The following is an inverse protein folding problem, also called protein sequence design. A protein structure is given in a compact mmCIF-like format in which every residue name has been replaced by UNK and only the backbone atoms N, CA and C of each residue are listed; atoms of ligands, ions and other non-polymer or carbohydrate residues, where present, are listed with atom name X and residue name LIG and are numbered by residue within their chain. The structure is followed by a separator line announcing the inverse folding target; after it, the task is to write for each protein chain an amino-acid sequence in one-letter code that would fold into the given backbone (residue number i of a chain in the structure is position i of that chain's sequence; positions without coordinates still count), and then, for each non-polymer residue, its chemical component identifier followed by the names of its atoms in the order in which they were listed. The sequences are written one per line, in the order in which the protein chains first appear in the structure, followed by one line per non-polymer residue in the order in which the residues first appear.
data_IF_974403246803
#
_entry.id   IF_974403246803
#
_cell.length_a   1.000
_cell.length_b   1.000
_cell.length_c   1.000
_cell.angle_alpha   90.00
_cell.angle_beta   90.00
_cell.angle_gamma   90.00
#
_symmetry.space_group_name_H-M   'P 1'
#
loop_
_entity.id
_entity.type
_entity.pdbx_description
1 polymer ?
#
# COMPACT_ATOMS: atom_id res chain seq x y z
N UNK A 1 -22.44 5.21 0.58
CA UNK A 1 -22.33 4.48 1.74
C UNK A 1 -20.51 4.85 1.80
N UNK A 2 -20.27 5.25 2.91
CA UNK A 2 -18.97 5.22 2.86
C UNK A 2 -18.27 3.63 3.84
N UNK A 3 -17.38 2.79 3.43
CA UNK A 3 -16.91 1.62 4.02
C UNK A 3 -15.46 2.16 4.67
N UNK A 4 -15.31 1.88 5.75
CA UNK A 4 -14.17 2.05 7.11
C UNK A 4 -13.48 1.01 6.74
N UNK A 5 -12.56 1.35 7.20
CA UNK A 5 -11.02 0.07 7.38
C UNK A 5 -10.72 0.27 8.85
N UNK A 6 -10.79 -0.39 9.27
CA UNK A 6 -9.87 -0.78 10.86
C UNK A 6 -8.73 -1.37 10.47
N UNK A 7 -7.56 -0.40 11.11
CA UNK A 7 -6.05 -0.70 10.73
C UNK A 7 -4.89 -1.44 11.74
N UNK A 8 -6.03 -1.01 13.14
CA UNK A 8 -4.99 -2.09 14.41
C UNK A 8 -5.24 -3.57 14.51
N UNK A 9 -6.00 -3.81 13.22
CA UNK A 9 -6.84 -5.53 12.61
C UNK A 9 -5.55 -5.68 11.52
N UNK A 10 -4.67 -5.06 11.00
CA UNK A 10 -3.77 -5.56 10.22
C UNK A 10 -2.75 -5.93 10.45
N UNK A 11 -2.18 -6.83 10.72
CA UNK A 11 -0.49 -7.09 10.99
C UNK A 11 0.61 -6.12 10.11
N UNK A 12 1.51 -5.60 10.74
CA UNK A 12 2.05 -4.71 10.13
C UNK A 12 4.15 -5.60 10.09
N UNK A 13 3.75 -6.59 10.62
CA UNK A 13 5.15 -7.29 10.53
C UNK A 13 5.36 -8.19 9.19
N UNK A 14 6.37 -8.19 8.31
CA UNK A 14 6.34 -9.56 7.61
C UNK A 14 5.53 -10.91 7.73
N UNK A 15 6.21 -11.39 8.82
CA UNK A 15 5.35 -12.39 9.03
C UNK A 15 4.76 -11.61 10.60
N UNK A 16 2.83 -12.07 10.78
CA UNK A 16 2.44 -11.99 11.33
C UNK A 16 2.00 -13.05 12.31
N UNK A 17 2.07 -13.37 13.59
CA UNK A 17 1.78 -14.65 14.03
C UNK A 17 0.69 -14.11 15.35
N UNK A 18 -0.34 -14.38 15.28
CA UNK A 18 -1.52 -14.24 16.07
C UNK A 18 -2.15 -15.33 17.37
N UNK A 19 -0.80 -15.24 18.20
CA UNK A 19 -0.73 -16.14 19.24
C UNK A 19 -1.86 -16.12 20.43
N UNK A 20 -2.83 -15.38 20.07
CA UNK A 20 -3.73 -15.20 21.06
C UNK A 20 -5.05 -15.89 20.37
N UNK A 21 -4.90 -16.08 19.31
CA UNK A 21 -6.30 -17.00 18.08
C UNK A 21 -6.60 -18.12 18.62
N UNK A 22 -7.26 -18.80 18.64
CA UNK A 22 -8.31 -19.75 18.94
C UNK A 22 -7.15 -21.11 18.65
N UNK A 23 -6.55 -20.66 17.64
CA UNK A 23 -5.65 -22.24 17.96
C UNK A 23 -4.49 -22.22 18.62
N UNK A 24 -3.76 -21.46 18.96
CA UNK A 24 -2.80 -21.10 19.82
C UNK A 24 -3.45 -21.64 21.37
N UNK A 25 -4.78 -21.31 21.62
CA UNK A 25 -5.24 -21.44 23.29
C UNK A 25 -6.08 -22.95 23.09
N UNK A 26 -5.94 -23.87 21.81
CA UNK A 26 -5.92 -24.96 21.96
C UNK A 26 -4.71 -26.02 21.82
N UNK A 27 -3.51 -25.15 21.06
CA UNK A 27 -1.94 -25.60 21.10
C UNK A 27 -1.39 -24.76 21.44
N UNK A 28 -0.65 -24.76 22.54
CA UNK A 28 -0.12 -23.44 22.97
C UNK A 28 1.22 -23.71 23.30
N UNK A 29 1.74 -25.06 22.95
CA UNK A 29 3.25 -25.17 22.39
C UNK A 29 3.94 -25.32 20.90
N UNK A 30 2.67 -25.89 20.04
CA UNK A 30 2.92 -25.73 18.87
C UNK A 30 3.81 -25.09 18.16
N UNK A 31 4.93 -25.21 17.43
CA UNK A 31 5.27 -24.67 15.95
C UNK A 31 4.14 -24.75 14.83
N UNK A 32 3.98 -23.68 14.15
CA UNK A 32 3.95 -23.50 12.92
C UNK A 32 4.80 -24.37 12.09
N UNK A 33 3.86 -25.06 10.99
CA UNK A 33 4.90 -25.99 10.35
C UNK A 33 5.18 -25.00 9.30
N UNK A 34 6.71 -24.72 8.70
CA UNK A 34 7.70 -24.01 7.97
C UNK A 34 7.24 -24.22 6.14
N UNK A 35 7.70 -23.42 5.64
CA UNK A 35 7.29 -23.64 4.16
C UNK A 35 7.83 -24.55 3.81
N UNK A 36 8.72 -25.33 4.06
CA UNK A 36 9.24 -26.75 3.65
C UNK A 36 8.18 -27.67 4.02
N UNK A 37 7.44 -27.64 5.67
CA UNK A 37 6.46 -28.62 5.40
C UNK A 37 5.66 -28.66 5.32
N UNK A 38 4.71 -27.40 4.66
CA UNK A 38 3.53 -26.90 4.52
C UNK A 38 3.69 -27.59 2.57
N UNK A 39 5.15 -27.18 1.99
CA UNK A 39 5.35 -28.22 0.73
C UNK A 39 5.25 -29.57 0.70
N UNK A 40 5.97 -29.88 1.80
CA UNK A 40 5.90 -31.78 1.77
C UNK A 40 4.42 -32.33 1.97
N UNK A 41 4.00 -31.75 3.42
CA UNK A 41 2.19 -32.21 3.46
C UNK A 41 1.73 -31.53 2.11
N UNK A 42 1.26 -30.86 1.39
CA UNK A 42 1.12 -30.31 0.30
C UNK A 42 1.42 -31.51 -0.64
N UNK A 43 2.46 -32.24 -0.56
CA UNK A 43 2.78 -33.31 -2.30
C UNK A 43 2.07 -34.80 -1.75
N UNK A 44 2.21 -34.86 0.02
CA UNK A 44 1.80 -36.19 0.81
C UNK A 44 0.12 -36.00 0.39
N UNK A 45 -0.52 -35.06 0.81
CA UNK A 45 -1.78 -35.27 0.41
C UNK A 45 -2.29 -35.10 -1.15
N UNK A 46 -1.94 -34.34 -1.64
CA UNK A 46 -1.92 -34.36 -3.40
C UNK A 46 -0.84 -34.55 -4.18
N UNK A 47 -0.14 -34.22 -4.84
CA UNK A 47 0.91 -34.60 -5.30
C UNK A 47 2.18 -33.81 -5.33
N UNK A 48 3.63 -34.19 -5.28
CA UNK A 48 4.50 -34.00 -5.46
C UNK A 48 4.99 -32.45 -6.13
N UNK A 49 3.88 -32.57 -7.14
CA UNK A 49 3.72 -31.31 -9.11
C UNK A 49 3.18 -30.10 -8.49
N UNK A 50 2.06 -30.48 -7.11
CA UNK A 50 0.94 -29.29 -6.94
C UNK A 50 1.82 -28.83 -5.88
N UNK A 51 2.49 -28.91 -4.87
CA UNK A 51 3.79 -28.55 -3.79
C UNK A 51 4.36 -27.17 -4.28
N UNK A 52 4.66 -27.80 -5.63
CA UNK A 52 5.63 -26.60 -6.77
C UNK A 52 4.63 -25.32 -6.90
N UNK A 53 3.54 -25.95 -7.47
CA UNK A 53 2.51 -25.04 -8.32
C UNK A 53 2.35 -23.60 -8.07
N UNK A 54 1.97 -23.03 -9.12
CA UNK A 54 1.76 -21.43 -8.57
C UNK A 54 0.99 -20.85 -7.54
N UNK A 55 0.01 -21.45 -7.95
CA UNK A 55 -1.31 -21.50 -6.28
C UNK A 55 -1.81 -23.14 -6.43
N UNK A 56 -0.95 -23.25 -5.49
CA UNK A 56 -0.75 -24.77 -4.50
C UNK A 56 -2.16 -24.90 -3.97
N UNK A 57 -2.82 -25.81 -4.04
CA UNK A 57 -4.19 -26.18 -2.94
C UNK A 57 -3.73 -25.77 -1.71
N UNK A 58 -4.62 -24.99 -1.02
CA UNK A 58 -4.46 -24.97 0.84
C UNK A 58 -4.40 -26.41 1.08
N UNK A 59 -3.51 -27.05 2.07
CA UNK A 59 -3.39 -27.58 3.08
C UNK A 59 -3.40 -28.18 4.45
N UNK A 60 -4.20 -29.13 4.50
CA UNK A 60 -4.85 -29.38 5.94
C UNK A 60 -4.26 -30.39 6.57
N UNK A 61 -3.14 -29.50 7.75
CA UNK A 61 -2.91 -30.70 9.03
C UNK A 61 -3.69 -30.81 9.99
N UNK A 62 -4.15 -32.09 9.47
CA UNK A 62 -5.11 -32.53 10.59
C UNK A 62 -5.00 -32.76 11.74
N UNK A 63 -3.93 -32.84 12.35
CA UNK A 63 -2.94 -33.25 13.61
C UNK A 63 -3.13 -32.27 14.40
N UNK A 64 -3.21 -30.98 13.72
CA UNK A 64 -3.15 -29.50 14.13
C UNK A 64 -4.48 -29.01 13.91
N UNK A 65 -5.91 -29.22 13.33
CA UNK A 65 -6.87 -28.78 12.70
C UNK A 65 -6.43 -27.40 12.27
N UNK A 66 -5.31 -27.36 11.21
CA UNK A 66 -4.80 -25.88 10.50
C UNK A 66 -4.97 -26.30 9.17
N UNK A 67 -5.37 -25.10 8.41
CA UNK A 67 -5.63 -25.16 6.98
C UNK A 67 -4.24 -24.32 6.08
N UNK A 68 -3.65 -24.39 5.54
CA UNK A 68 -2.37 -23.21 5.51
C UNK A 68 -2.64 -22.84 4.14
N UNK A 69 -2.84 -21.62 3.71
CA UNK A 69 -2.97 -21.37 2.47
C UNK A 69 -1.10 -20.80 1.99
N UNK A 70 -0.37 -21.51 0.72
CA UNK A 70 1.11 -20.73 0.17
C UNK A 70 1.06 -21.02 -0.96
N UNK A 71 2.34 -20.27 -1.89
CA UNK A 71 2.62 -19.93 -3.39
C UNK A 71 3.02 -19.23 -3.54
N UNK A 72 3.11 -18.81 -4.75
CA UNK A 72 3.71 -17.82 -5.54
C UNK A 72 2.53 -16.80 -5.64
N UNK A 73 2.49 -15.52 -5.64
CA UNK A 73 1.71 -14.54 -5.83
C UNK A 73 1.61 -14.47 -7.17
N UNK A 74 0.40 -14.73 -8.59
CA UNK A 74 0.20 -15.09 -9.79
C UNK A 74 1.00 -14.25 -10.06
N UNK A 75 1.44 -13.92 -11.02
CA UNK A 75 1.75 -13.06 -11.89
C UNK A 75 0.96 -12.60 -12.68
N UNK A 76 -0.02 -11.84 -12.45
CA UNK A 76 -1.19 -11.44 -13.48
C UNK A 76 -0.57 -11.35 -14.81
N UNK A 77 -1.40 -11.80 -15.50
CA UNK A 77 -1.40 -11.80 -16.65
C UNK A 77 -2.05 -10.48 -17.75
N UNK A 78 -1.21 -9.62 -17.79
CA UNK A 78 -1.06 -8.46 -18.74
C UNK A 78 -0.10 -7.38 -18.57
N UNK A 79 -0.23 -6.25 -19.43
CA UNK A 79 0.90 -5.62 -19.99
C UNK A 79 0.88 -4.11 -18.92
N UNK A 80 1.85 -3.57 -18.70
CA UNK A 80 1.86 -2.11 -18.02
C UNK A 80 1.29 -1.24 -18.63
N UNK A 81 0.81 -0.62 -17.95
CA UNK A 81 -0.15 0.77 -18.70
C UNK A 81 1.57 1.44 -20.08
N UNK A 82 2.34 1.67 -18.90
CA UNK A 82 3.70 2.24 -19.58
C UNK A 82 3.84 1.69 -20.54
N UNK A 83 4.21 0.56 -20.92
CA UNK A 83 4.64 -0.45 -22.29
C UNK A 83 3.36 -0.71 -23.23
N UNK A 84 2.45 -0.62 -23.27
CA UNK A 84 1.17 -0.55 -24.19
C UNK A 84 0.86 1.11 -24.26
N UNK A 85 1.14 1.85 -23.89
CA UNK A 85 0.19 3.37 -24.24
C UNK A 85 0.43 3.81 -25.27
N UNK A 86 2.02 3.84 -26.11
CA UNK A 86 2.52 4.31 -27.04
C UNK A 86 1.92 3.40 -28.60
N UNK A 87 1.40 1.94 -28.25
CA UNK A 87 0.77 1.62 -29.29
C UNK A 87 -1.38 1.68 -28.89
N UNK A 88 -1.52 2.22 -28.06
CA UNK A 88 -2.84 2.45 -27.80
C UNK A 88 -3.45 3.72 -28.79
N UNK A 89 -4.91 3.42 -29.14
CA UNK A 89 -5.44 4.46 -29.92
C UNK A 89 -6.10 5.04 -28.88
N UNK A 90 -6.67 6.55 -29.36
CA UNK A 90 -7.10 7.44 -28.60
C UNK A 90 -8.41 7.16 -27.80
N UNK A 91 -9.22 6.24 -28.38
CA UNK A 91 -10.69 5.74 -27.93
C UNK A 91 -9.76 4.54 -26.96
N UNK A 92 -9.00 4.02 -27.00
CA UNK A 92 -8.53 2.74 -26.38
C UNK A 92 -8.42 3.82 -24.68
N UNK A 93 -7.41 4.59 -24.78
CA UNK A 93 -6.82 5.65 -23.88
C UNK A 93 -7.99 5.85 -23.08
N UNK A 94 -8.94 6.76 -23.99
CA UNK A 94 -10.30 6.74 -22.80
C UNK A 94 -11.11 5.87 -22.29
N UNK A 95 -11.19 4.95 -23.27
CA UNK A 95 -11.55 3.89 -21.98
C UNK A 95 -10.93 3.28 -20.61
N UNK A 96 -9.57 3.20 -20.76
CA UNK A 96 -9.09 2.98 -19.94
C UNK A 96 -8.56 4.22 -18.55
N UNK A 97 -8.79 5.23 -19.35
CA UNK A 97 -9.14 6.53 -18.90
C UNK A 97 -10.28 6.08 -17.52
N UNK A 98 -11.70 6.35 -18.30
CA UNK A 98 -12.66 5.85 -17.62
C UNK A 98 -12.60 4.86 -16.46
N UNK A 99 -11.82 4.29 -16.57
CA UNK A 99 -12.12 2.67 -15.75
C UNK A 99 -11.05 2.89 -14.77
N UNK A 100 -10.22 3.57 -15.48
CA UNK A 100 -9.31 3.88 -13.86
C UNK A 100 -9.49 5.00 -12.85
N UNK A 101 -10.39 5.88 -13.35
CA UNK A 101 -11.46 6.91 -12.67
C UNK A 101 -12.48 6.16 -11.81
N UNK A 102 -13.08 5.39 -12.28
CA UNK A 102 -14.01 4.65 -11.41
C UNK A 102 -13.68 3.78 -10.45
N UNK A 103 -12.81 3.10 -10.63
CA UNK A 103 -11.90 2.53 -9.67
C UNK A 103 -11.00 3.64 -8.87
N UNK A 104 -10.86 4.52 -8.94
CA UNK A 104 -9.91 5.30 -8.12
C UNK A 104 -11.02 6.03 -7.42
N UNK A 105 -12.57 6.41 -8.20
CA UNK A 105 -13.31 6.76 -7.14
C UNK A 105 -14.16 6.12 -6.29
N UNK A 106 -13.77 5.04 -6.49
CA UNK A 106 -14.69 4.01 -5.74
C UNK A 106 -13.47 3.34 -4.55
N UNK A 107 -12.19 3.60 -4.80
CA UNK A 107 -11.25 3.60 -3.39
C UNK A 107 -11.50 4.74 -2.54
N UNK A 108 -11.41 6.13 -3.06
CA UNK A 108 -11.51 7.37 -2.43
C UNK A 108 -13.25 7.32 -1.91
N UNK A 109 -14.01 6.12 -1.41
CA UNK A 109 -14.54 6.15 -0.91
C UNK A 109 -14.54 5.82 0.55
N UNK A 110 -13.35 4.99 0.57
CA UNK A 110 -13.31 3.92 1.95
C UNK A 110 -12.51 5.03 2.99
N UNK A 111 -12.60 5.06 4.52
CA UNK A 111 -12.48 5.82 5.36
C UNK A 111 -12.24 5.54 6.50
N UNK A 112 -11.30 5.91 7.32
CA UNK A 112 -11.39 5.49 8.67
C UNK A 112 -12.60 5.83 9.39
N UNK A 113 -13.01 4.32 10.38
CA UNK A 113 -14.57 4.56 11.30
C UNK A 113 -13.55 5.54 12.56
N UNK A 114 -13.10 7.33 12.28
CA UNK A 114 -13.29 8.03 13.00
C UNK A 114 -13.96 9.70 12.72
N UNK A 115 -14.35 9.93 13.62
CA UNK A 115 -15.05 11.57 13.23
C UNK A 115 -14.28 12.03 13.16
N UNK A 116 -12.64 12.00 13.45
CA UNK A 116 -11.43 12.81 13.45
C UNK A 116 -10.53 12.41 12.29
N UNK A 117 -9.89 13.44 11.14
CA UNK A 117 -9.65 13.26 10.18
C UNK A 117 -7.95 12.86 10.52
N UNK A 118 -7.65 12.16 9.99
CA UNK A 118 -5.52 11.43 10.32
C UNK A 118 -4.85 11.14 8.74
N UNK A 119 -4.70 12.42 8.87
CA UNK A 119 -3.52 11.99 7.70
C UNK A 119 -2.35 11.22 7.83
N UNK A 120 -2.29 9.46 6.97
CA UNK A 120 -1.53 8.69 8.10
C UNK A 120 -1.22 7.00 6.84
N UNK A 121 -0.67 7.11 7.24
CA UNK A 121 -0.51 5.86 6.61
C UNK A 121 -2.01 4.94 7.28
N UNK A 122 -2.22 3.83 6.23
CA UNK A 122 -3.20 2.90 7.10
C UNK A 122 -2.98 2.60 8.33
N UNK A 123 -2.45 2.13 8.83
CA UNK A 123 -2.12 1.30 10.32
C UNK A 123 -1.87 2.84 11.38
N UNK A 124 -1.87 3.82 11.12
CA UNK A 124 -1.95 5.10 11.93
C UNK A 124 -0.70 5.49 11.97
N UNK A 125 0.84 5.12 11.67
CA UNK A 125 1.91 5.54 11.36
C UNK A 125 2.15 6.64 10.64
N UNK A 126 3.28 7.74 10.91
CA UNK A 126 3.55 8.87 9.86
C UNK A 126 3.72 8.23 8.51
N UNK A 127 3.40 8.89 7.25
CA UNK A 127 3.54 8.85 6.36
C UNK A 127 4.88 8.55 5.64
N UNK A 128 5.39 7.90 4.55
CA UNK A 128 6.75 7.48 4.33
C UNK A 128 6.38 7.72 2.93
N UNK A 129 7.94 8.39 2.14
CA UNK A 129 8.09 8.95 1.11
C UNK A 129 9.36 9.14 0.98
N UNK A 130 9.83 8.46 0.28
CA UNK A 130 11.50 8.61 0.20
C UNK A 130 12.66 9.33 -0.28
N UNK A 131 11.59 10.81 -1.03
CA UNK A 131 12.37 11.74 -1.17
C UNK A 131 11.98 12.68 -0.08
N UNK A 132 11.43 12.63 1.08
CA UNK A 132 11.15 12.83 2.03
C UNK A 132 12.05 12.57 3.18
N UNK A 133 12.08 11.41 3.38
CA UNK A 133 12.11 10.26 4.17
C UNK A 133 13.64 9.40 4.32
N UNK A 134 13.73 9.70 2.65
CA UNK A 134 15.03 8.66 2.69
C UNK A 134 16.73 9.38 2.86
N UNK A 135 16.04 10.74 2.83
CA UNK A 135 17.77 11.98 3.00
C UNK A 135 18.13 11.59 4.48
N UNK A 136 18.13 11.07 4.88
CA UNK A 136 19.35 10.67 6.46
C UNK A 136 18.56 11.46 7.23
N UNK A 137 18.66 10.72 8.61
CA UNK A 137 18.05 11.53 9.79
C UNK A 137 17.63 13.20 9.68
N UNK A 138 18.28 14.26 9.24
CA UNK A 138 17.80 15.74 8.96
C UNK A 138 16.32 16.00 8.92
N UNK A 139 15.20 14.92 8.13
CA UNK A 139 13.95 15.88 7.92
C UNK A 139 13.21 15.15 9.19
N UNK A 140 12.44 15.53 9.71
CA UNK A 140 11.38 15.00 10.55
C UNK A 140 10.33 14.22 9.99
N UNK A 141 9.75 13.36 10.62
CA UNK A 141 8.92 12.51 10.40
C UNK A 141 7.56 12.93 9.32
N UNK A 142 7.21 12.23 9.04
CA UNK A 142 5.70 12.71 7.68
C UNK A 142 4.28 12.97 8.23
N UNK A 143 4.40 13.38 9.21
CA UNK A 143 2.88 13.11 10.46
C UNK A 143 3.14 12.08 11.09
N UNK A 144 2.22 11.76 11.48
CA UNK A 144 0.76 11.87 11.22
C UNK A 144 0.30 13.11 11.16
N UNK A 145 -0.86 13.74 10.59
CA UNK A 145 -1.20 15.14 10.68
C UNK A 145 -3.07 14.66 10.82
N UNK A 146 -3.46 15.88 11.98
CA UNK A 146 -5.06 15.76 12.59
C UNK A 146 -5.53 16.55 11.17
N UNK A 147 -4.54 17.97 9.97
CA UNK A 147 -5.61 18.48 9.94
C UNK A 147 -4.70 18.73 8.34
N UNK A 148 -5.38 18.94 7.53
CA UNK A 148 -4.77 19.08 5.87
C UNK A 148 -3.98 20.64 6.30
N UNK A 149 -4.10 21.42 6.81
CA UNK A 149 -3.01 22.47 7.43
C UNK A 149 -2.33 22.38 7.83
N UNK A 150 -2.07 20.99 8.87
CA UNK A 150 -0.87 20.59 9.75
C UNK A 150 0.28 19.82 8.55
N UNK A 151 -0.26 19.16 7.61
CA UNK A 151 0.59 18.69 6.72
C UNK A 151 1.09 19.93 5.48
N UNK A 152 0.07 20.77 5.40
CA UNK A 152 0.81 21.78 4.36
C UNK A 152 1.72 22.74 4.61
N UNK A 153 1.33 23.52 6.36
CA UNK A 153 2.22 23.45 7.07
C UNK A 153 3.88 22.94 7.54
N UNK A 154 3.60 21.61 7.42
CA UNK A 154 4.86 20.78 7.60
C UNK A 154 5.58 20.85 6.49
N UNK A 155 4.95 20.74 5.11
CA UNK A 155 5.22 20.75 3.60
C UNK A 155 6.13 21.71 3.40
N UNK A 156 5.87 23.08 3.92
CA UNK A 156 6.57 24.49 3.29
C UNK A 156 7.45 25.09 4.44
N UNK A 157 7.40 24.25 5.32
CA UNK A 157 8.68 24.10 6.58
C UNK A 157 9.72 23.24 5.90
N UNK A 158 8.91 22.10 5.58
CA UNK A 158 10.40 21.13 5.03
C UNK A 158 11.29 21.58 3.83
N UNK A 159 10.28 22.03 3.46
CA UNK A 159 10.78 22.60 1.95
C UNK A 159 11.90 23.36 2.00
N UNK A 160 11.99 24.27 3.31
CA UNK A 160 13.35 25.39 3.29
C UNK A 160 14.49 24.52 4.24
N UNK A 161 14.06 23.31 4.38
CA UNK A 161 15.58 23.19 5.29
C UNK A 161 16.25 22.83 4.19
N UNK A 162 17.70 23.34 4.55
CA UNK A 162 19.44 23.02 3.80
C UNK A 162 19.22 24.97 3.24
N UNK A 163 18.44 25.32 2.93
CA UNK A 163 18.77 26.74 2.93
C UNK A 163 19.24 27.97 3.76
N UNK A 164 19.46 27.25 4.49
CA UNK A 164 20.62 28.34 5.68
C UNK A 164 22.02 27.96 5.18
N UNK A 165 22.23 27.13 4.50
CA UNK A 165 23.33 27.27 3.71
C UNK A 165 23.28 28.66 2.95
N UNK A 166 22.12 29.01 2.17
CA UNK A 166 22.32 30.20 0.96
C UNK A 166 21.72 31.31 2.49
N UNK A 167 21.11 30.84 3.07
CA UNK A 167 20.79 32.53 4.31
C UNK A 167 21.19 32.26 5.59
N UNK A 168 22.56 32.54 5.36
CA UNK A 168 23.53 32.38 6.79
C UNK A 168 23.18 33.29 7.95
N UNK A 169 22.63 32.83 8.85
CA UNK A 169 22.39 33.59 10.14
C UNK A 169 21.05 33.89 10.46
N UNK A 170 20.48 33.24 9.92
CA UNK A 170 19.09 33.46 9.57
C UNK A 170 18.64 32.23 10.21
N UNK A 171 17.36 31.88 11.24
CA UNK A 171 16.28 30.59 11.55
C UNK A 171 15.78 30.10 10.55
N UNK A 172 15.16 29.21 10.54
CA UNK A 172 14.04 28.23 9.36
C UNK A 172 13.09 29.13 9.42
N UNK A 173 12.83 29.47 10.52
CA UNK A 173 11.46 30.67 10.49
C UNK A 173 11.44 31.84 9.72
N UNK A 174 12.59 32.24 9.78
CA UNK A 174 12.91 33.39 9.05
C UNK A 174 13.58 33.69 7.82
N UNK A 175 13.22 32.28 7.15
CA UNK A 175 13.34 32.00 5.63
C UNK A 175 12.26 32.08 5.18
N UNK A 176 12.26 33.03 4.37
CA UNK A 176 10.63 33.37 3.51
C UNK A 176 10.54 32.01 2.73
N UNK A 177 9.04 31.97 3.09
CA UNK A 177 8.36 30.84 2.25
C UNK A 177 7.40 31.26 1.20
N UNK A 178 8.39 30.43 -0.09
CA UNK A 178 7.90 30.58 -1.47
C UNK A 178 6.56 29.95 -1.97
N UNK A 179 5.99 28.68 -0.72
CA UNK A 179 5.06 28.19 -1.54
C UNK A 179 3.87 27.61 -0.52
N UNK A 180 3.79 28.27 1.02
CA UNK A 180 3.19 27.79 1.50
C UNK A 180 1.51 28.42 1.04
N UNK A 181 1.42 29.57 0.13
CA UNK A 181 0.15 29.90 -0.20
C UNK A 181 -0.55 29.05 -1.44
N UNK A 182 0.26 28.56 -1.92
CA UNK A 182 -0.17 27.22 -3.02
C UNK A 182 -1.01 26.07 -2.72
N UNK A 183 -1.11 25.94 -1.28
CA UNK A 183 -1.62 24.62 -0.53
C UNK A 183 -2.76 25.41 0.18
N UNK A 184 -4.05 24.77 -0.30
CA UNK A 184 -5.29 25.67 0.19
C UNK A 184 -5.65 24.42 1.48
N UNK A 185 -6.17 24.49 2.96
CA UNK A 185 -6.28 23.92 4.13
C UNK A 185 -7.86 23.34 3.49
N UNK A 186 -8.75 23.28 2.75
CA UNK A 186 -9.93 22.80 2.25
C UNK A 186 -9.82 21.22 1.41
N UNK A 187 -8.79 20.92 1.12
CA UNK A 187 -8.69 19.79 0.60
C UNK A 187 -9.06 18.57 1.49
N UNK A 188 -10.28 17.78 0.38
CA UNK A 188 -10.66 16.63 0.81
C UNK A 188 -9.28 15.05 1.15
N UNK A 189 -9.10 14.93 2.98
CA UNK A 189 -8.68 13.56 2.56
C UNK A 189 -9.27 12.41 2.32
N UNK A 190 -8.55 11.84 1.50
CA UNK A 190 -9.04 10.38 0.99
C UNK A 190 -8.57 9.40 0.74
N UNK A 191 -8.47 8.13 1.08
CA UNK A 191 -7.87 6.54 0.43
C UNK A 191 -7.11 6.60 -0.76
N UNK A 192 -5.82 6.65 -0.84
CA UNK A 192 -5.49 6.74 -2.03
C UNK A 192 -4.18 5.49 -2.01
N UNK A 193 -3.68 5.11 -3.09
CA UNK A 193 -2.77 3.99 -3.77
C UNK A 193 -1.36 3.79 -2.82
N UNK A 194 -0.88 5.40 -3.13
CA UNK A 194 -0.07 5.98 -2.72
C UNK A 194 1.51 6.29 -3.78
N UNK A 195 0.90 4.99 -4.59
CA UNK A 195 1.57 4.71 -5.84
C UNK A 195 1.42 4.50 -7.44
N UNK A 196 0.43 5.40 -7.69
CA UNK A 196 -0.40 5.06 -9.11
C UNK A 196 0.42 5.21 -10.35
N UNK A 197 1.35 4.43 -10.26
CA UNK A 197 2.28 5.10 -11.87
C UNK A 197 1.70 3.94 -12.87
N UNK A 198 1.91 4.61 -14.36
CA UNK A 198 1.53 3.88 -15.86
C UNK A 198 2.39 2.49 -15.29
N UNK A 199 3.62 1.88 -14.82
CA UNK A 199 3.65 0.51 -14.65
C UNK A 199 3.30 -0.32 -13.83
N UNK A 200 2.18 0.28 -12.46
CA UNK A 200 1.88 -0.29 -11.70
C UNK A 200 0.22 -0.55 -11.70
N UNK A 201 0.04 -0.11 -13.10
CA UNK A 201 -1.37 -0.32 -13.36
C UNK A 201 -1.44 -1.47 -14.39
N UNK A 202 -2.12 -2.43 -14.92
CA UNK A 202 -1.82 -3.84 -15.50
C UNK A 202 -3.22 -3.65 -16.44
N UNK A 203 -3.18 -4.06 -17.63
CA UNK A 203 -4.52 -4.19 -18.61
C UNK A 203 -4.23 -4.75 -19.94
N UNK A 204 -5.20 -5.84 -20.01
CA UNK A 204 -5.41 -6.87 -20.97
C UNK A 204 -4.82 -6.57 -22.38
N UNK A 205 -3.50 -7.30 -22.99
CA UNK A 205 -2.87 -6.63 -24.01
C UNK A 205 -3.89 -7.10 -25.55
N UNK A 206 -4.74 -7.56 -25.01
CA UNK A 206 -5.28 -7.93 -26.58
C UNK A 206 -6.84 -6.61 -26.45
N UNK A 207 -6.62 -6.14 -24.86
CA UNK A 207 -7.80 -4.75 -25.06
C UNK A 207 -7.24 -3.98 -24.08
N UNK A 208 -6.27 -3.48 -24.24
CA UNK A 208 -5.62 -2.20 -23.46
C UNK A 208 -6.81 -1.37 -22.37
N UNK A 209 -7.73 -0.87 -22.71
CA UNK A 209 -8.43 -0.23 -22.23
C UNK A 209 -9.32 -1.25 -21.20
N UNK A 210 -8.94 -2.61 -20.63
CA UNK A 210 -8.94 -2.97 -19.32
C UNK A 210 -7.87 -3.17 -18.03
N UNK A 211 -8.30 -2.73 -17.56
CA UNK A 211 -7.53 -2.72 -15.98
C UNK A 211 -7.48 -4.56 -15.47
N UNK A 212 -6.65 -5.24 -15.60
CA UNK A 212 -6.53 -6.23 -14.47
C UNK A 212 -6.19 -6.29 -13.56
N UNK A 213 -5.24 -5.27 -13.20
CA UNK A 213 -4.86 -5.66 -11.61
C UNK A 213 -4.21 -3.80 -11.72
N UNK A 214 -4.04 -3.40 -10.19
CA UNK A 214 -2.98 -2.23 -9.83
C UNK A 214 -2.42 -2.95 -8.44
N UNK A 215 -1.11 -2.76 -8.77
CA UNK A 215 0.03 -3.50 -8.08
C UNK A 215 0.99 -2.49 -7.50
N UNK A 216 1.63 -3.00 -6.65
CA UNK A 216 2.36 -1.90 -5.64
C UNK A 216 1.50 -1.36 -4.10
#
# INVERSE_FOLDING_TARGET
MTASIRTNVLPSQANAIFEDSSFFRRHPDVLLPTLSDVKAECAMQNSSALSEAMRPPPVMHESLGLVVKFGRMRQVHGVTVEDCWPRMTEEQKGVLWNNLMDMVSKLRTLSRDSPHPLISRIDGSALYDVEVNGNGDKRPWTGPFDSVKALHDWFAMTSKMGFEAIWPGRTLEEIPDGFRHLFPDDSKVVFTHGDLHPTNIMVNPDSPGQIVAIID
#
